data_IF_357770569536
#
_entry.id   IF_357770569536
#
_cell.length_a   1.000
_cell.length_b   1.000
_cell.length_c   1.000
_cell.angle_alpha   90.00
_cell.angle_beta   90.00
_cell.angle_gamma   90.00
#
_symmetry.space_group_name_H-M   'P 1'
#
loop_
_entity.id
_entity.type
_entity.pdbx_description
1 polymer ?
#
# COMPACT_ATOMS: atom_id res chain seq x y z
N UNK A 1 -5.54 -19.17 17.39
CA UNK A 1 -4.24 -18.84 16.86
C UNK A 1 -4.51 -17.34 16.96
N UNK A 2 -3.82 -16.62 17.90
CA UNK A 2 -3.72 -15.39 17.84
C UNK A 2 -3.36 -14.35 16.72
N UNK A 3 -4.43 -13.08 16.66
CA UNK A 3 -4.72 -12.42 15.20
C UNK A 3 -2.97 -11.48 15.43
N UNK A 4 -2.52 -11.81 16.68
CA UNK A 4 -1.05 -10.90 16.52
C UNK A 4 0.16 -11.73 16.24
N UNK A 5 0.42 -13.02 15.42
CA UNK A 5 1.14 -13.32 15.18
C UNK A 5 1.18 -13.49 13.89
N UNK A 6 0.14 -13.00 12.71
CA UNK A 6 -0.90 -13.67 11.69
C UNK A 6 0.33 -12.10 10.92
N UNK A 7 0.05 -10.86 12.05
CA UNK A 7 0.16 -9.78 11.34
C UNK A 7 1.98 -9.49 11.62
N UNK A 8 2.34 -9.95 12.49
CA UNK A 8 4.15 -10.02 12.95
C UNK A 8 4.90 -10.49 11.48
N UNK A 9 4.03 -11.50 11.33
CA UNK A 9 4.84 -12.56 10.29
C UNK A 9 4.63 -12.31 8.63
N UNK A 10 3.58 -11.39 8.52
CA UNK A 10 3.20 -10.46 7.28
C UNK A 10 4.48 -9.49 7.29
N UNK A 11 4.54 -8.61 8.11
CA UNK A 11 5.64 -7.74 8.13
C UNK A 11 6.85 -7.52 8.21
N UNK A 12 7.28 -8.80 8.59
CA UNK A 12 8.82 -9.84 9.05
C UNK A 12 9.62 -10.06 7.57
N UNK A 13 7.80 -10.15 6.54
CA UNK A 13 8.49 -11.16 4.99
C UNK A 13 8.70 -10.01 4.37
N UNK A 14 7.97 -8.25 4.77
CA UNK A 14 8.70 -7.39 3.99
C UNK A 14 9.69 -6.75 3.94
N UNK A 15 10.92 -7.07 3.25
CA UNK A 15 11.92 -6.09 3.05
C UNK A 15 12.09 -4.76 3.08
N UNK A 16 11.23 -3.82 4.03
CA UNK A 16 11.02 -2.36 3.45
C UNK A 16 12.10 -1.81 5.05
N UNK A 17 12.45 -0.56 4.61
CA UNK A 17 12.96 0.02 5.64
C UNK A 17 12.16 0.53 6.53
N UNK A 18 10.96 0.79 6.37
CA UNK A 18 10.06 1.27 7.33
C UNK A 18 9.81 0.12 8.28
N UNK A 19 10.62 -1.40 8.73
CA UNK A 19 10.87 -2.35 9.72
C UNK A 19 11.15 -1.23 10.69
N UNK A 20 12.28 -0.81 10.03
CA UNK A 20 13.09 0.25 11.46
C UNK A 20 12.29 1.06 12.09
N UNK A 21 11.53 2.11 11.82
CA UNK A 21 10.72 3.20 12.06
C UNK A 21 9.78 2.32 13.51
N UNK A 22 9.42 1.00 12.78
CA UNK A 22 8.59 0.35 13.92
C UNK A 22 9.41 -0.49 14.95
N UNK A 23 10.40 -0.72 14.92
CA UNK A 23 11.44 -0.82 16.39
C UNK A 23 11.19 0.35 17.16
N UNK A 24 11.60 0.92 16.85
CA UNK A 24 12.14 2.25 17.86
C UNK A 24 10.57 2.94 18.84
N UNK A 25 9.45 1.89 18.42
CA UNK A 25 8.04 1.76 19.27
C UNK A 25 7.92 0.97 20.31
N UNK A 26 7.30 1.19 21.28
CA UNK A 26 7.38 0.23 22.98
C UNK A 26 5.83 0.14 22.36
N UNK A 27 5.25 -1.32 22.78
CA UNK A 27 4.08 -1.22 23.49
C UNK A 27 2.83 -1.62 22.26
N UNK A 28 1.57 -0.82 22.85
CA UNK A 28 0.45 -1.20 21.86
C UNK A 28 0.81 -0.74 20.70
N UNK A 29 1.45 0.78 20.06
CA UNK A 29 1.58 1.75 19.22
C UNK A 29 2.55 0.39 18.01
N UNK A 30 3.31 -0.47 18.57
CA UNK A 30 3.84 -1.24 17.49
C UNK A 30 2.85 -2.63 17.12
N UNK A 31 1.92 -2.77 17.68
CA UNK A 31 0.89 -3.50 17.33
C UNK A 31 -0.44 -3.34 16.31
N UNK A 32 -0.07 -1.72 16.66
CA UNK A 32 -1.23 -0.98 15.71
C UNK A 32 -0.80 -0.74 14.57
N UNK A 33 0.57 0.11 14.46
CA UNK A 33 1.34 0.17 13.31
C UNK A 33 1.68 -0.96 12.25
N UNK A 34 1.71 -2.11 12.94
CA UNK A 34 1.89 -3.36 12.66
C UNK A 34 0.49 -3.81 11.79
N UNK A 35 -0.38 -3.84 12.28
CA UNK A 35 -1.80 -4.12 11.95
C UNK A 35 -2.49 -2.87 10.65
N UNK A 36 -2.09 -1.89 10.58
CA UNK A 36 -2.26 -1.40 9.45
C UNK A 36 -0.96 -1.44 8.66
N UNK A 37 0.14 -1.72 9.04
CA UNK A 37 1.59 -2.28 7.92
C UNK A 37 0.65 -4.15 7.24
N UNK A 38 0.37 -4.71 7.75
CA UNK A 38 -0.24 -6.07 7.74
C UNK A 38 -1.81 -5.61 6.74
N UNK A 39 -2.39 -4.58 6.81
CA UNK A 39 -3.85 -4.18 5.97
C UNK A 39 -3.34 -3.39 4.81
N UNK A 40 -2.45 -2.60 4.74
CA UNK A 40 -1.92 -2.55 3.24
C UNK A 40 -1.51 -3.67 2.57
N UNK A 41 -0.25 -4.32 3.36
CA UNK A 41 -0.13 -5.23 3.04
C UNK A 41 -0.87 -6.30 1.94
N UNK A 42 -1.95 -6.82 2.94
CA UNK A 42 -3.16 -7.71 1.83
C UNK A 42 -3.77 -6.84 1.59
N UNK A 43 -4.05 -5.72 0.86
CA UNK A 43 -4.35 -4.76 -0.21
C UNK A 43 -3.67 -4.98 -1.71
N UNK A 44 -2.50 -4.46 -1.26
CA UNK A 44 -1.16 -4.76 -2.90
C UNK A 44 -1.03 -6.21 -2.96
N UNK A 45 -1.30 -7.34 -2.06
CA UNK A 45 -1.28 -8.54 -2.61
C UNK A 45 -2.55 -9.07 -3.25
N UNK A 46 -3.52 -8.19 -2.78
CA UNK A 46 -4.83 -8.77 -4.11
C UNK A 46 -4.65 -8.36 -5.39
N UNK A 47 -3.77 -6.51 -5.38
CA UNK A 47 -3.90 -6.11 -6.57
C UNK A 47 -2.50 -7.08 -7.43
N UNK A 48 -1.78 -7.49 -6.87
CA UNK A 48 -0.66 -8.15 -7.07
C UNK A 48 -0.68 -9.35 -7.64
N UNK A 49 -2.05 -10.47 -7.23
CA UNK A 49 -2.31 -11.31 -7.76
C UNK A 49 -2.22 -11.48 -9.31
N UNK A 50 -1.28 -12.51 -9.67
CA UNK A 50 -1.78 -12.40 -11.37
C UNK A 50 -2.37 -13.48 -11.47
N UNK A 51 -2.85 -14.29 -10.51
CA UNK A 51 -3.44 -15.31 -10.85
C UNK A 51 -5.46 -15.18 -10.90
N UNK A 52 -5.41 -14.36 -10.29
CA UNK A 52 -6.75 -13.42 -10.08
C UNK A 52 -7.48 -12.98 -11.47
N UNK A 53 -8.51 -13.03 -11.64
CA UNK A 53 -8.91 -11.58 -12.53
C UNK A 53 -9.31 -10.55 -12.14
N UNK A 54 -9.77 -9.55 -12.93
CA UNK A 54 -9.83 -7.87 -12.77
C UNK A 54 -11.39 -8.53 -11.64
N UNK A 55 -12.07 -8.85 -12.26
CA UNK A 55 -13.71 -8.61 -11.52
C UNK A 55 -13.64 -9.39 -9.85
N UNK A 56 -12.73 -10.61 -9.73
CA UNK A 56 -12.57 -11.13 -8.23
C UNK A 56 -11.58 -10.01 -7.70
N UNK A 57 -10.35 -9.41 -7.93
CA UNK A 57 -9.65 -8.16 -7.28
C UNK A 57 -10.24 -7.65 -6.76
N UNK A 58 -11.76 -6.85 -7.62
CA UNK A 58 -12.57 -5.51 -7.47
C UNK A 58 -13.21 -6.17 -5.84
N UNK A 59 -14.16 -7.01 -6.53
CA UNK A 59 -15.13 -8.02 -5.34
C UNK A 59 -14.23 -8.00 -4.08
N UNK A 60 -13.20 -8.44 -3.87
CA UNK A 60 -11.89 -8.32 -2.57
C UNK A 60 -11.94 -6.78 -2.06
N UNK A 61 -11.52 -5.78 -3.03
CA UNK A 61 -11.62 -4.92 -2.03
C UNK A 61 -12.48 -4.23 -1.54
N UNK A 62 -13.66 -4.22 -2.53
CA UNK A 62 -15.34 -4.07 -2.17
C UNK A 62 -15.59 -4.46 -0.42
N UNK A 63 -15.09 -6.19 -0.50
CA UNK A 63 -15.19 -6.74 1.00
C UNK A 63 -14.34 -6.12 1.91
N UNK A 64 -13.24 -5.50 1.47
CA UNK A 64 -12.49 -4.39 2.30
C UNK A 64 -13.25 -3.44 2.54
N UNK A 65 -13.42 -2.75 1.32
CA UNK A 65 -14.28 -1.35 2.09
C UNK A 65 -15.67 -1.36 3.45
N UNK A 66 -16.20 -2.42 2.93
CA UNK A 66 -17.54 -3.06 3.42
C UNK A 66 -17.30 -3.33 5.04
N UNK A 67 -16.41 -4.25 5.22
CA UNK A 67 -15.10 -4.12 6.77
C UNK A 67 -14.93 -3.06 7.06
N UNK A 68 -14.67 -1.77 7.15
CA UNK A 68 -14.17 -0.65 7.53
C UNK A 68 -15.08 0.02 7.80
N UNK A 69 -16.64 -0.28 7.19
CA UNK A 69 -17.91 0.75 7.82
C UNK A 69 -18.37 -0.26 8.98
N UNK A 70 -18.56 -1.60 9.39
CA UNK A 70 -19.00 -2.40 9.68
C UNK A 70 -18.64 -3.99 9.22
N UNK A 71 -19.25 -4.58 10.81
CA UNK A 71 -19.13 -6.11 10.72
C UNK A 71 -19.98 -6.59 9.99
N UNK A 72 -19.53 -8.05 9.60
CA UNK A 72 -20.34 -8.61 8.82
C UNK A 72 -19.79 -10.21 8.92
N UNK A 73 -20.68 -11.27 8.18
CA UNK A 73 -20.05 -12.74 8.66
C UNK A 73 -19.02 -12.93 7.85
N UNK A 74 -17.88 -13.42 7.90
CA UNK A 74 -17.00 -13.25 6.70
C UNK A 74 -15.72 -12.63 6.38
N UNK A 75 -16.02 -11.18 7.15
CA UNK A 75 -14.74 -11.13 7.18
C UNK A 75 -13.97 -10.88 6.81
N UNK A 76 -12.67 -10.55 6.50
CA UNK A 76 -11.37 -11.00 6.31
C UNK A 76 -10.70 -10.78 8.25
N UNK A 77 -9.66 -11.82 8.82
CA UNK A 77 -9.58 -11.79 9.89
C UNK A 77 -8.95 -10.59 10.30
N UNK A 78 -8.15 -9.63 9.81
CA UNK A 78 -7.65 -7.93 9.65
C UNK A 78 -8.95 -7.02 10.16
N UNK A 79 -10.12 -7.16 9.38
CA UNK A 79 -10.91 -6.43 9.39
C UNK A 79 -11.12 -5.85 10.90
N UNK A 80 -10.94 -6.79 12.32
CA UNK A 80 -11.52 -6.44 13.00
C UNK A 80 -10.45 -5.16 14.15
N UNK A 81 -9.28 -5.92 14.12
CA UNK A 81 -7.86 -5.14 14.45
C UNK A 81 -8.18 -3.71 13.59
N UNK A 82 -8.37 -3.92 12.20
CA UNK A 82 -7.69 -2.33 11.53
C UNK A 82 -9.10 -1.80 12.24
N UNK A 83 -10.04 -1.83 11.95
CA UNK A 83 -11.80 -0.95 12.60
C UNK A 83 -10.94 -0.39 14.28
N UNK A 84 -10.23 -1.21 14.73
CA UNK A 84 -9.92 -0.95 16.13
C UNK A 84 -9.00 0.45 16.02
N UNK A 85 -8.37 0.12 15.03
CA UNK A 85 -7.53 1.77 14.78
C UNK A 85 -8.36 2.72 14.38
N UNK A 86 -9.23 2.62 13.61
CA UNK A 86 -10.41 3.90 13.64
C UNK A 86 -10.86 4.02 14.94
N UNK A 87 -11.30 3.54 15.32
CA UNK A 87 -11.60 3.48 17.30
C UNK A 87 -10.42 4.22 18.20
N UNK A 88 -8.93 4.17 18.33
CA UNK A 88 -8.16 4.32 19.07
C UNK A 88 -6.95 5.49 18.36
N UNK A 89 -7.36 5.67 17.33
CA UNK A 89 -6.29 6.93 16.39
C UNK A 89 -7.49 7.72 16.26
N UNK A 90 -7.17 8.85 15.57
CA UNK A 90 -8.05 10.50 14.69
C UNK A 90 -7.90 9.64 13.05
N UNK A 91 -7.97 8.88 12.55
CA UNK A 91 -8.01 8.22 11.59
C UNK A 91 -9.70 7.60 10.87
N UNK A 92 -9.90 8.23 9.86
CA UNK A 92 -11.16 8.32 9.76
C UNK A 92 -11.38 6.88 8.77
N UNK A 93 -12.58 6.55 8.12
CA UNK A 93 -12.39 5.98 7.10
C UNK A 93 -12.18 5.88 6.05
N UNK A 94 -12.52 7.14 5.49
CA UNK A 94 -12.08 7.43 4.22
C UNK A 94 -10.66 7.83 3.86
N UNK A 95 -9.80 7.78 5.21
CA UNK A 95 -8.10 7.71 4.70
C UNK A 95 -8.12 5.91 4.49
N UNK A 96 -8.05 5.31 5.16
CA UNK A 96 -8.37 4.08 4.70
C UNK A 96 -8.69 3.20 3.08
N UNK A 97 -9.86 4.11 2.59
CA UNK A 97 -10.69 3.89 1.49
C UNK A 97 -10.12 4.67 0.43
N UNK A 98 -9.13 5.49 0.75
CA UNK A 98 -8.06 6.12 -0.47
C UNK A 98 -7.09 5.20 -0.46
N UNK A 99 -6.33 4.43 0.08
CA UNK A 99 -5.82 3.42 0.09
C UNK A 99 -6.23 2.61 -0.95
N UNK A 100 -7.13 1.73 -0.41
CA UNK A 100 -7.93 1.19 -1.19
C UNK A 100 -8.73 1.41 -2.86
N UNK A 101 -8.52 2.77 -2.90
CA UNK A 101 -8.70 3.08 -4.18
C UNK A 101 -7.15 3.39 -5.11
N UNK A 102 -6.24 3.71 -4.10
CA UNK A 102 -4.95 3.97 -5.05
C UNK A 102 -4.29 2.72 -5.52
N UNK A 103 -4.95 0.94 -4.71
CA UNK A 103 -4.62 0.12 -5.40
C UNK A 103 -5.68 -0.72 -6.49
N UNK A 104 -6.52 -0.26 -6.55
CA UNK A 104 -7.77 -0.43 -7.47
C UNK A 104 -7.13 0.28 -8.40
N UNK A 105 -6.65 1.55 -8.95
CA UNK A 105 -6.15 1.96 -9.91
C UNK A 105 -4.59 1.33 -10.05
N UNK A 106 -4.43 0.31 -9.51
CA UNK A 106 -3.11 -0.80 -10.17
C UNK A 106 -3.70 -1.72 -10.96
N UNK A 107 -4.74 -1.70 -10.75
CA UNK A 107 -5.97 -3.49 -11.34
C UNK A 107 -5.75 -2.84 -12.47
N UNK A 108 -6.38 -1.60 -13.14
CA UNK A 108 -6.84 -1.11 -14.00
C UNK A 108 -6.34 0.23 -15.03
N UNK A 109 -5.20 0.65 -14.67
CA UNK A 109 -4.11 1.70 -15.14
C UNK A 109 -2.84 1.05 -15.23
N UNK A 110 -2.46 0.13 -16.03
CA UNK A 110 -0.88 -0.02 -16.43
C UNK A 110 0.20 1.65 -16.91
N UNK A 111 -0.15 2.37 -17.47
CA UNK A 111 -0.10 3.65 -18.04
C UNK A 111 -0.59 4.80 -17.53
N UNK A 112 0.35 5.93 -16.49
CA UNK A 112 -0.18 7.01 -16.68
C UNK A 112 0.27 8.07 -17.65
N UNK A 113 -0.44 8.67 -18.44
CA UNK A 113 -0.26 9.68 -19.30
C UNK A 113 0.07 11.01 -19.26
N UNK A 114 -0.47 11.41 -18.43
CA UNK A 114 -0.06 12.82 -17.47
C UNK A 114 0.95 13.05 -16.05
N UNK A 115 1.47 14.00 -15.88
CA UNK A 115 2.45 13.90 -14.48
C UNK A 115 1.13 14.15 -13.25
N UNK A 116 0.10 14.92 -13.63
CA UNK A 116 -0.96 15.07 -12.30
C UNK A 116 -1.87 13.58 -12.21
N UNK A 117 -1.89 12.62 -13.40
CA UNK A 117 -2.39 11.56 -12.90
C UNK A 117 -2.08 10.32 -11.81
N UNK A 118 -0.54 10.59 -12.58
CA UNK A 118 0.44 9.98 -11.79
C UNK A 118 0.91 11.13 -10.14
N UNK A 119 0.37 12.14 -10.02
CA UNK A 119 0.66 12.71 -8.73
C UNK A 119 -0.55 12.19 -8.05
N UNK A 120 -1.67 11.64 -8.71
CA UNK A 120 -2.82 11.67 -7.72
C UNK A 120 -2.27 10.36 -7.13
N UNK A 121 -2.22 9.18 -8.02
CA UNK A 121 -1.62 7.79 -8.20
C UNK A 121 -1.10 7.82 -6.55
N UNK A 122 0.30 8.71 -6.65
CA UNK A 122 0.96 8.76 -5.55
C UNK A 122 0.71 8.73 -4.53
N UNK A 123 -0.39 10.11 -4.53
CA UNK A 123 -0.67 11.01 -3.57
C UNK A 123 -1.39 9.27 -2.60
N UNK A 124 -2.09 8.80 -3.64
CA UNK A 124 -3.40 7.46 -2.77
C UNK A 124 -2.50 6.42 -2.48
N UNK A 125 -1.45 6.00 -2.95
CA UNK A 125 -0.41 4.55 -2.67
C UNK A 125 0.45 5.13 -1.68
N UNK A 126 0.79 6.42 -1.50
CA UNK A 126 2.06 6.81 -0.56
C UNK A 126 1.71 7.43 0.85
N UNK A 127 1.16 8.59 -0.17
CA UNK A 127 0.87 9.35 0.77
C UNK A 127 -0.40 9.18 1.77
N UNK A 128 -1.62 9.01 1.43
CA UNK A 128 -2.15 8.14 2.08
C UNK A 128 -2.28 7.39 3.67
N UNK A 129 -1.27 6.34 3.01
CA UNK A 129 -0.39 5.48 3.76
C UNK A 129 0.50 6.21 4.71
N UNK A 130 1.64 7.51 4.55
CA UNK A 130 2.26 8.09 5.39
C UNK A 130 1.24 8.80 6.48
N UNK A 131 0.18 9.55 6.26
CA UNK A 131 -1.12 10.23 6.51
C UNK A 131 -1.29 9.33 7.91
N UNK A 132 -1.58 8.34 7.64
CA UNK A 132 -2.34 7.51 8.41
C UNK A 132 -1.29 6.97 9.72
N UNK A 133 0.02 6.90 9.20
CA UNK A 133 0.84 6.14 9.76
C UNK A 133 1.63 7.65 10.95
N UNK A 134 1.33 8.42 10.45
CA UNK A 134 1.78 9.62 11.25
C UNK A 134 0.47 9.59 12.98
N UNK A 135 -1.09 9.87 12.23
CA UNK A 135 -1.74 9.64 13.34
C UNK A 135 -1.85 8.53 13.92
N UNK A 136 -1.24 7.10 13.75
CA UNK A 136 -0.63 6.37 14.93
C UNK A 136 0.25 6.63 15.26
N UNK A 137 1.58 7.27 15.08
CA UNK A 137 2.19 7.72 15.96
C UNK A 137 2.25 9.14 16.64
N UNK A 138 1.39 9.38 16.57
CA UNK A 138 1.28 10.85 16.92
C UNK A 138 2.12 12.46 17.11
N UNK A 139 1.88 13.18 16.19
CA UNK A 139 3.04 14.04 16.10
C UNK A 139 2.07 15.47 16.68
N UNK A 140 2.61 16.34 17.33
CA UNK A 140 2.23 17.41 17.80
C UNK A 140 2.62 18.93 17.18
N UNK A 141 3.46 19.02 16.21
CA UNK A 141 3.08 19.69 14.86
C UNK A 141 1.81 19.83 13.67
N UNK A 142 1.45 20.31 13.62
CA UNK A 142 0.30 19.87 12.66
C UNK A 142 0.89 20.04 10.77
N UNK A 143 2.02 20.72 11.06
CA UNK A 143 2.73 20.91 9.72
C UNK A 143 3.37 19.17 9.44
N UNK A 144 3.42 18.61 10.22
CA UNK A 144 3.72 17.12 9.76
C UNK A 144 2.97 16.40 8.95
N UNK A 145 1.53 16.85 8.78
CA UNK A 145 0.99 15.94 7.37
C UNK A 145 1.23 16.61 6.22
N UNK A 146 1.39 17.77 5.96
CA UNK A 146 2.17 18.52 4.82
C UNK A 146 3.33 17.68 4.82
N UNK A 147 4.46 17.12 5.39
CA UNK A 147 5.75 17.00 5.39
C UNK A 147 5.41 15.24 4.65
N UNK A 148 4.47 14.57 5.61
CA UNK A 148 3.80 12.90 5.37
C UNK A 148 3.62 12.95 3.87
N UNK A 149 2.85 14.16 3.45
CA UNK A 149 1.99 13.83 1.74
C UNK A 149 3.40 14.15 1.15
N UNK A 150 4.45 14.83 1.55
CA UNK A 150 5.42 15.68 0.71
C UNK A 150 6.81 14.38 0.38
N UNK A 151 6.97 13.50 2.06
CA UNK A 151 7.90 11.95 1.95
C UNK A 151 6.91 11.26 0.80
N UNK A 152 5.61 10.95 1.18
CA UNK A 152 4.78 9.73 0.34
C UNK A 152 5.12 10.09 -1.18
N UNK A 153 4.85 10.76 -1.50
CA UNK A 153 5.09 11.29 -3.29
C UNK A 153 6.53 11.21 -3.61
N UNK A 154 7.53 11.33 -2.68
CA UNK A 154 9.00 11.75 -3.48
C UNK A 154 9.24 9.83 -2.94
N UNK A 155 9.02 9.11 -2.12
CA UNK A 155 9.66 7.77 -2.24
C UNK A 155 8.68 7.14 -3.52
N UNK A 156 7.37 7.38 -3.43
CA UNK A 156 6.59 6.29 -4.61
C UNK A 156 7.13 6.94 -5.67
N UNK A 157 7.64 8.35 -6.02
CA UNK A 157 8.41 8.68 -6.99
C UNK A 157 9.55 8.21 -7.63
N UNK A 158 10.60 8.12 -6.46
CA UNK A 158 11.69 6.75 -6.78
C UNK A 158 11.79 5.18 -6.83
N UNK A 159 10.54 5.01 -6.34
CA UNK A 159 10.34 3.83 -6.60
C UNK A 159 9.59 3.53 -8.64
N UNK A 160 8.71 4.20 -9.18
CA UNK A 160 8.47 4.31 -10.40
C UNK A 160 9.76 4.43 -11.40
N UNK A 161 10.18 5.23 -11.19
CA UNK A 161 12.11 5.37 -11.68
C UNK A 161 12.60 4.47 -11.88
N UNK A 162 12.69 3.77 -10.66
CA UNK A 162 13.46 2.57 -10.84
C UNK A 162 12.60 1.48 -11.05
N UNK A 163 11.65 1.44 -11.55
CA UNK A 163 10.68 0.58 -12.16
C UNK A 163 11.28 0.90 -13.61
N UNK A 164 11.05 1.89 -13.76
CA UNK A 164 10.93 2.25 -15.50
C UNK A 164 12.72 2.40 -15.95
N UNK A 165 13.25 2.45 -14.89
CA UNK A 165 14.76 2.66 -15.22
C UNK A 165 15.53 0.69 -15.22
N UNK A 166 14.55 0.48 -14.75
CA UNK A 166 15.28 -1.39 -14.55
C UNK A 166 14.41 -2.79 -15.70
N UNK A 167 13.88 -2.20 -16.74
CA UNK A 167 13.39 -3.04 -17.53
C UNK A 167 14.57 -2.29 -19.09
N UNK A 168 15.73 -3.66 -19.34
CA UNK A 168 16.46 -3.23 -20.54
C UNK A 168 15.63 -3.45 -21.61
N UNK A 169 15.44 -2.12 -22.26
CA UNK A 169 14.64 -1.83 -23.87
C UNK A 169 15.58 -2.88 -24.58
N UNK A 170 15.40 -4.00 -25.06
CA UNK A 170 15.83 -4.34 -26.23
C UNK A 170 17.29 -5.09 -26.15
N UNK A 171 17.22 -6.54 -25.56
CA UNK A 171 18.49 -7.47 -26.28
C UNK A 171 17.70 -7.79 -27.54
N UNK A 172 17.02 -6.88 -28.49
CA UNK A 172 16.69 -6.90 -29.81
C UNK A 172 17.52 -8.00 -30.34
N UNK A 173 17.44 -8.83 -30.71
CA UNK A 173 17.42 -10.13 -31.66
C UNK A 173 18.29 -9.40 -32.85
N UNK A 174 19.54 -9.81 -32.41
CA UNK A 174 20.51 -9.58 -34.20
C UNK A 174 20.32 -10.75 -34.74
N UNK A 175 19.60 -10.67 -35.52
CA UNK A 175 19.24 -11.31 -37.11
C UNK A 175 20.31 -11.25 -37.93
N UNK A 176 21.51 -11.80 -38.14
CA UNK A 176 22.88 -11.98 -38.95
C UNK A 176 21.79 -12.12 -39.85
N UNK A 177 21.50 -11.23 -41.20
CA UNK A 177 21.55 -11.82 -42.81
C UNK A 177 22.35 -10.43 -43.38
N UNK A 178 23.19 -11.52 -44.33
CA UNK A 178 23.85 -10.84 -45.47
C UNK A 178 25.44 -12.01 -45.61
N UNK A 179 25.00 -13.14 -45.98
CA UNK A 179 24.73 -12.91 -47.58
C UNK A 179 26.42 -12.44 -49.03
N UNK A 180 26.67 -13.63 -49.04
CA UNK A 180 27.38 -13.39 -50.36
C UNK A 180 28.97 -13.20 -50.57
N UNK A 181 29.77 -14.36 -50.05
CA UNK A 181 30.88 -14.19 -50.88
C UNK A 181 31.30 -15.67 -51.01
#
# INVERSE_FOLDING_TARGET
>A
MKTGDAATEITRASKSNLAFAFIAMSGARRRDITTFYAFCRVIDDIADDDRRDQETKRRELAIWRQSLRGEFANEPALAKPVRQLLSTYPITPEMLEEIITGVEMDVDIRRYAAWDELRVYCHRVASAVGLVSIEIFGYKNPQCRDYAIALGLALQIQRRIAARCFRPRSCARFTRRSSGE
#
